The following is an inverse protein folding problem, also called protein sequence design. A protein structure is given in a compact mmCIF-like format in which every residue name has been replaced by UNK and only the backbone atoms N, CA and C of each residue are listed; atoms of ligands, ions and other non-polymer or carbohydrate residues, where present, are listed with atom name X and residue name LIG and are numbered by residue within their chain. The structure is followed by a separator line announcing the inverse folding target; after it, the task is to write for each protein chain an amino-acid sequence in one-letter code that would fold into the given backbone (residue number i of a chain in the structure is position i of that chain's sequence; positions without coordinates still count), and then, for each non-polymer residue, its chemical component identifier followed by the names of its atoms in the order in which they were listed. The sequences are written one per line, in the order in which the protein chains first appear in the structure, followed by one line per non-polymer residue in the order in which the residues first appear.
data_IF_862442427209
#
_entry.id   IF_862442427209
#
_cell.length_a   1.000
_cell.length_b   1.000
_cell.length_c   1.000
_cell.angle_alpha   90.00
_cell.angle_beta   90.00
_cell.angle_gamma   90.00
#
_symmetry.space_group_name_H-M   'P 1'
#
loop_
_entity.id
_entity.type
_entity.pdbx_description
1 polymer ?
#
# COMPACT_ATOMS: atom_id res chain seq x y z
N UNK A 1 -46.89 3.93 33.13
CA UNK A 1 -45.40 4.35 32.80
C UNK A 1 -44.90 4.14 31.60
N UNK A 2 -45.69 4.22 29.96
CA UNK A 2 -44.90 3.29 29.18
C UNK A 2 -45.66 4.59 28.04
N UNK A 3 -45.56 5.79 27.86
CA UNK A 3 -45.75 6.64 26.88
C UNK A 3 -44.80 7.45 26.47
N UNK A 4 -43.68 7.41 27.16
CA UNK A 4 -42.58 8.32 26.94
C UNK A 4 -41.76 7.06 26.04
N UNK A 5 -42.18 6.67 25.40
CA UNK A 5 -41.47 5.39 24.27
C UNK A 5 -41.13 6.40 23.48
N UNK A 6 -39.58 6.79 23.75
CA UNK A 6 -38.23 7.84 23.64
C UNK A 6 -38.52 8.21 21.51
N UNK A 7 -39.20 9.38 21.54
CA UNK A 7 -38.98 10.01 20.27
C UNK A 7 -37.12 10.58 20.02
N UNK A 8 -36.87 10.55 21.42
CA UNK A 8 -35.77 10.82 21.65
C UNK A 8 -34.73 9.90 20.77
N UNK A 9 -35.12 8.51 20.53
CA UNK A 9 -34.49 7.24 20.25
C UNK A 9 -35.02 7.30 18.36
N UNK A 10 -36.08 8.06 18.06
CA UNK A 10 -36.25 8.00 16.87
C UNK A 10 -35.53 8.90 15.93
N UNK A 11 -34.99 10.10 17.23
CA UNK A 11 -33.91 11.08 16.48
C UNK A 11 -32.25 10.45 16.36
N UNK A 12 -32.31 9.84 17.43
CA UNK A 12 -30.81 8.81 17.48
C UNK A 12 -31.08 8.07 16.25
N UNK A 13 -31.64 7.55 16.11
CA UNK A 13 -31.57 6.32 14.93
C UNK A 13 -31.85 6.90 13.46
N UNK A 14 -32.00 8.52 13.16
CA UNK A 14 -32.16 8.95 12.17
C UNK A 14 -30.56 9.75 12.07
N UNK A 15 -29.98 10.31 13.27
CA UNK A 15 -28.53 10.85 13.30
C UNK A 15 -27.46 9.59 13.24
N UNK A 16 -27.92 8.59 13.81
CA UNK A 16 -26.80 7.39 13.40
C UNK A 16 -26.69 6.92 11.66
N UNK A 17 -27.81 7.09 11.21
CA UNK A 17 -27.94 6.65 9.68
C UNK A 17 -27.68 7.81 8.81
N UNK A 18 -27.62 8.80 9.52
CA UNK A 18 -26.76 10.18 8.94
C UNK A 18 -25.60 10.46 9.03
N UNK A 19 -25.08 9.96 10.20
CA UNK A 19 -23.49 9.41 10.58
C UNK A 19 -22.65 8.42 9.65
N UNK A 20 -23.15 7.24 9.66
CA UNK A 20 -22.96 5.95 9.18
C UNK A 20 -22.90 6.22 7.29
N UNK A 21 -23.83 7.39 6.77
CA UNK A 21 -23.70 7.62 5.44
C UNK A 21 -22.49 8.64 5.42
N UNK A 22 -22.18 9.41 6.13
CA UNK A 22 -20.96 10.33 6.31
C UNK A 22 -19.49 9.82 6.53
N UNK A 23 -19.48 8.95 7.61
CA UNK A 23 -18.73 8.19 7.32
C UNK A 23 -18.71 7.35 5.98
N UNK A 24 -19.19 6.71 5.59
CA UNK A 24 -18.78 6.26 4.17
C UNK A 24 -18.15 6.86 2.92
N UNK A 25 -19.06 7.75 3.11
CA UNK A 25 -18.32 9.23 1.88
C UNK A 25 -17.43 9.59 2.16
N UNK A 26 -16.49 9.49 3.37
CA UNK A 26 -15.39 10.17 4.10
C UNK A 26 -14.54 9.07 4.12
N UNK A 27 -14.70 7.82 3.96
CA UNK A 27 -13.61 6.37 4.05
C UNK A 27 -13.18 6.28 2.51
N UNK A 28 -14.46 6.45 1.69
CA UNK A 28 -14.13 6.46 0.36
C UNK A 28 -13.38 7.69 -0.04
N UNK A 29 -13.83 9.14 0.05
CA UNK A 29 -12.81 10.23 -0.08
C UNK A 29 -11.43 9.87 0.25
N UNK A 30 -11.22 9.03 1.56
CA UNK A 30 -9.83 9.18 2.17
C UNK A 30 -9.02 8.60 1.23
N UNK A 31 -9.30 7.21 0.89
CA UNK A 31 -9.20 5.71 0.27
C UNK A 31 -8.81 6.05 -0.94
N UNK A 32 -9.76 6.90 -1.61
CA UNK A 32 -9.23 7.68 -2.80
C UNK A 32 -8.02 8.39 -3.04
N UNK A 33 -8.09 9.67 -2.22
CA UNK A 33 -6.70 10.50 -1.72
C UNK A 33 -5.39 9.57 -1.48
N UNK A 34 -5.35 9.01 -0.56
CA UNK A 34 -4.66 7.76 -0.39
C UNK A 34 -4.06 6.71 -1.80
N UNK A 35 -4.85 6.58 -2.60
CA UNK A 35 -4.56 6.04 -3.70
C UNK A 35 -3.99 6.92 -4.91
N UNK A 36 -4.20 7.64 -4.72
CA UNK A 36 -3.77 8.88 -5.75
C UNK A 36 -2.50 9.28 -5.23
N UNK A 37 -1.90 9.70 -4.35
CA UNK A 37 -1.06 9.85 -3.64
C UNK A 37 0.29 8.51 -4.33
N UNK A 38 -0.24 7.33 -3.68
CA UNK A 38 0.82 6.30 -3.23
C UNK A 38 0.94 6.15 -5.02
N UNK A 39 0.25 6.24 -6.03
CA UNK A 39 0.22 5.82 -7.69
C UNK A 39 1.02 7.27 -7.96
N UNK A 40 1.14 8.48 -7.49
CA UNK A 40 2.19 9.18 -8.06
C UNK A 40 3.64 9.15 -7.04
N UNK A 41 3.62 8.77 -6.01
CA UNK A 41 5.00 8.34 -5.58
C UNK A 41 5.02 7.62 -6.50
N UNK A 42 4.28 6.25 -6.63
CA UNK A 42 5.22 4.70 -7.36
C UNK A 42 5.87 5.39 -8.60
N UNK A 43 4.80 6.30 -9.16
CA UNK A 43 5.55 6.80 -10.74
C UNK A 43 6.54 7.67 -10.71
N UNK A 44 6.70 8.81 -9.72
CA UNK A 44 8.00 9.22 -9.44
C UNK A 44 8.90 8.78 -8.90
N UNK A 45 9.44 7.78 -8.29
CA UNK A 45 10.46 6.89 -8.15
C UNK A 45 10.65 5.99 -9.48
N UNK A 46 9.80 5.21 -9.92
CA UNK A 46 9.84 4.68 -10.76
C UNK A 46 10.66 5.36 -12.31
N UNK A 47 10.14 6.14 -12.77
CA UNK A 47 9.99 7.04 -14.05
C UNK A 47 11.22 8.22 -13.96
N UNK A 48 10.64 9.36 -12.91
CA UNK A 48 10.97 10.60 -12.85
C UNK A 48 12.23 10.49 -12.16
N UNK A 49 12.96 9.90 -10.88
CA UNK A 49 13.89 9.61 -10.44
C UNK A 49 14.77 8.42 -10.99
N UNK A 50 14.56 7.28 -11.48
CA UNK A 50 15.31 6.44 -12.20
C UNK A 50 15.76 7.31 -13.63
N UNK A 51 14.71 8.13 -14.33
CA UNK A 51 15.44 9.26 -15.55
C UNK A 51 16.23 10.38 -14.88
N UNK A 52 16.16 10.30 -13.20
CA UNK A 52 17.00 11.91 -13.25
C UNK A 52 18.32 11.32 -12.80
N UNK A 53 18.42 9.90 -12.31
CA UNK A 53 19.50 9.37 -11.76
C UNK A 53 20.41 9.27 -12.92
N UNK A 54 19.68 8.62 -13.70
CA UNK A 54 20.31 7.64 -15.14
C UNK A 54 21.03 9.54 -15.59
N UNK A 55 20.15 10.10 -16.04
CA UNK A 55 20.79 11.45 -16.79
C UNK A 55 22.09 11.99 -15.79
N UNK A 56 21.86 12.01 -14.41
CA UNK A 56 23.32 12.34 -13.45
C UNK A 56 24.51 11.65 -13.48
N UNK A 57 24.43 10.57 -13.99
CA UNK A 57 25.11 9.68 -13.63
C UNK A 57 25.98 9.48 -15.43
N UNK A 58 25.46 9.70 -16.49
CA UNK A 58 25.89 10.39 -17.40
C UNK A 58 26.31 11.42 -17.40
N UNK A 59 26.28 12.30 -16.74
CA UNK A 59 26.61 13.80 -16.97
C UNK A 59 28.03 14.12 -16.04
N UNK A 60 28.06 13.01 -14.63
CA UNK A 60 29.00 13.10 -13.62
C UNK A 60 30.14 12.38 -14.21
N UNK A 61 29.95 11.01 -15.00
CA UNK A 61 30.82 10.95 -15.95
C UNK A 61 31.42 11.05 -16.52
N UNK A 62 31.01 11.97 -17.71
CA UNK A 62 31.17 13.07 -18.88
C UNK A 62 32.86 14.41 -17.84
N UNK A 63 32.40 14.72 -16.51
CA UNK A 63 32.75 15.26 -15.80
C UNK A 63 34.05 14.92 -15.53
N UNK A 64 34.15 13.33 -14.99
CA UNK A 64 35.30 12.76 -14.42
C UNK A 64 36.07 12.45 -15.84
N UNK A 65 35.57 12.35 -16.42
CA UNK A 65 36.85 12.21 -17.98
C UNK A 65 37.21 13.51 -17.53
N UNK A 66 36.58 14.77 -18.08
CA UNK A 66 37.27 15.49 -18.55
C UNK A 66 37.96 16.32 -17.59
N UNK A 67 38.01 15.86 -16.29
CA UNK A 67 38.83 16.14 -15.13
C UNK A 67 40.31 14.97 -15.19
N UNK A 68 39.48 13.71 -15.39
CA UNK A 68 40.94 12.99 -15.87
C UNK A 68 41.92 13.70 -16.82
N UNK A 69 41.60 14.30 -18.43
CA UNK A 69 41.76 14.72 -19.38
C UNK A 69 42.87 15.84 -18.70
N UNK A 70 41.73 16.81 -17.78
CA UNK A 70 42.81 17.73 -17.43
C UNK A 70 44.21 17.55 -16.50
N UNK A 71 43.59 16.62 -15.78
CA UNK A 71 44.80 15.93 -15.07
C UNK A 71 46.44 15.42 -16.03
N UNK A 72 46.05 15.03 -16.82
CA UNK A 72 46.96 13.78 -18.10
C UNK A 72 47.55 15.10 -18.86
N UNK A 73 46.57 16.26 -19.46
CA UNK A 73 47.22 17.21 -19.83
C UNK A 73 48.25 18.05 -18.86
N UNK A 74 47.83 18.32 -17.68
CA UNK A 74 48.94 19.24 -16.88
C UNK A 74 49.89 18.36 -16.22
N UNK A 75 49.85 17.15 -16.25
CA UNK A 75 50.70 16.29 -16.09
C UNK A 75 51.95 16.02 -16.86
N UNK A 76 51.49 16.34 -18.81
CA UNK A 76 52.04 16.44 -19.50
C UNK A 76 52.88 17.38 -20.16
N UNK A 77 52.65 18.64 -19.35
CA UNK A 77 53.49 20.29 -19.48
C UNK A 77 54.61 19.62 -18.91
N UNK A 78 55.16 20.49 -19.51
CA UNK A 78 56.82 20.56 -18.95
C UNK A 78 56.71 22.28 -18.92
N UNK A 79 57.44 22.66 -17.49
CA UNK A 79 57.68 24.47 -17.61
C UNK A 79 59.40 24.36 -18.88
N UNK A 80 59.50 26.01 -19.33
CA UNK A 80 60.78 25.65 -19.66
C UNK A 80 62.19 25.76 -18.90
N UNK A 81 62.57 24.79 -18.23
CA UNK A 81 63.21 24.41 -17.14
C UNK A 81 62.85 23.11 -17.38
N UNK A 82 62.41 22.16 -18.10
CA UNK A 82 61.70 20.77 -17.68
C UNK A 82 61.69 20.45 -16.73
N UNK A 83 60.98 21.32 -15.88
CA UNK A 83 60.15 21.21 -14.48
C UNK A 83 59.20 20.82 -14.57
N UNK A 84 58.64 19.63 -13.75
CA UNK A 84 57.05 19.33 -13.76
C UNK A 84 56.41 20.06 -13.32
N UNK A 85 55.36 20.21 -13.50
CA UNK A 85 54.03 21.33 -12.90
C UNK A 85 53.21 20.54 -11.76
N UNK A 86 53.02 21.25 -10.90
CA UNK A 86 51.92 21.11 -9.33
C UNK A 86 50.88 19.83 -9.81
N UNK A 87 50.25 19.06 -9.46
CA UNK A 87 49.14 18.60 -10.21
C UNK A 87 48.33 18.31 -9.00
N UNK A 88 48.67 18.97 -8.27
CA UNK A 88 47.79 18.15 -6.82
C UNK A 88 46.14 19.29 -6.94
N UNK A 89 45.80 20.38 -7.17
CA UNK A 89 44.63 20.87 -7.53
C UNK A 89 43.63 19.67 -8.30
N UNK A 90 44.29 19.30 -9.62
CA UNK A 90 43.75 18.32 -10.63
C UNK A 90 43.35 17.13 -9.92
N UNK A 91 44.34 16.83 -8.90
CA UNK A 91 43.84 15.18 -8.48
C UNK A 91 42.81 15.40 -7.39
N UNK A 92 43.14 16.84 -6.54
CA UNK A 92 41.81 17.13 -5.80
C UNK A 92 40.09 16.93 -6.76
N UNK A 93 40.61 17.53 -7.87
CA UNK A 93 39.63 17.64 -8.74
C UNK A 93 38.69 16.32 -9.34
N UNK A 94 39.52 15.12 -9.71
CA UNK A 94 39.68 13.85 -9.85
C UNK A 94 38.58 13.43 -8.79
N UNK A 95 39.53 13.27 -7.77
CA UNK A 95 38.53 13.02 -6.49
C UNK A 95 37.59 13.06 -6.48
N UNK A 96 37.21 14.50 -6.70
CA UNK A 96 35.59 15.11 -6.27
C UNK A 96 34.90 14.39 -7.19
N UNK A 97 35.31 14.18 -8.45
CA UNK A 97 34.33 14.00 -9.61
C UNK A 97 34.54 12.73 -9.34
N UNK A 98 34.89 11.68 -8.76
CA UNK A 98 34.98 10.51 -8.72
C UNK A 98 33.77 9.97 -7.48
N UNK A 99 34.12 10.82 -6.35
CA UNK A 99 32.93 10.61 -5.18
C UNK A 99 31.33 11.00 -5.37
N UNK A 100 31.34 12.23 -6.82
CA UNK A 100 30.25 12.55 -7.00
C UNK A 100 29.46 11.47 -7.91
N UNK A 101 30.22 10.25 -8.93
CA UNK A 101 29.86 9.58 -9.90
C UNK A 101 29.20 8.22 -8.80
N UNK A 102 30.22 7.91 -7.56
CA UNK A 102 29.88 7.37 -6.76
C UNK A 102 28.45 7.48 -6.09
N UNK A 103 28.63 8.98 -5.76
CA UNK A 103 26.74 9.21 -4.96
C UNK A 103 25.69 8.77 -5.79
N UNK A 104 26.00 9.26 -7.19
CA UNK A 104 24.98 8.97 -8.25
C UNK A 104 24.72 7.51 -8.71
N UNK A 105 25.61 6.38 -8.53
CA UNK A 105 25.58 5.22 -8.71
C UNK A 105 24.87 4.36 -6.79
N UNK A 106 25.01 4.96 -5.91
CA UNK A 106 24.11 4.81 -5.12
C UNK A 106 22.85 4.96 -5.26
N UNK A 107 22.76 6.35 -5.34
CA UNK A 107 21.01 6.86 -5.75
C UNK A 107 20.43 5.71 -6.43
N UNK A 108 20.91 5.64 -7.59
CA UNK A 108 20.59 4.80 -8.63
C UNK A 108 19.69 3.21 -7.98
N UNK A 109 20.93 2.95 -7.28
CA UNK A 109 20.99 1.55 -6.47
C UNK A 109 19.20 1.37 -5.32
N UNK A 110 19.77 3.03 -4.90
CA UNK A 110 18.73 3.07 -4.22
C UNK A 110 17.28 3.49 -4.60
N UNK A 111 16.83 4.09 -5.52
CA UNK A 111 15.99 4.03 -6.66
C UNK A 111 15.17 2.65 -6.58
N UNK A 112 16.22 1.86 -7.15
CA UNK A 112 16.02 0.56 -7.62
C UNK A 112 15.73 -0.51 -6.79
N UNK A 113 16.15 -0.28 -5.31
CA UNK A 113 15.40 -1.11 -4.10
C UNK A 113 14.24 -1.05 -3.70
N UNK A 114 13.58 0.46 -3.35
CA UNK A 114 12.75 1.34 -3.26
C UNK A 114 11.37 1.27 -4.36
N UNK A 115 12.05 1.27 -5.78
CA UNK A 115 10.68 0.88 -6.84
C UNK A 115 10.49 -0.45 -6.28
N UNK A 116 10.76 -1.49 -6.09
CA UNK A 116 10.45 -2.49 -5.70
C UNK A 116 9.82 -2.69 -4.26
N UNK A 117 10.38 -2.00 -3.19
CA UNK A 117 9.62 -2.51 -1.91
C UNK A 117 8.73 -1.92 -1.97
N UNK A 118 8.35 -0.46 -2.81
CA UNK A 118 6.89 0.47 -2.79
C UNK A 118 6.27 -0.59 -3.46
N UNK A 119 6.45 -1.26 -4.69
CA UNK A 119 5.50 -1.93 -5.59
C UNK A 119 4.96 -3.06 -4.16
N UNK A 120 5.59 -3.75 -3.77
CA UNK A 120 5.34 -5.10 -2.61
C UNK A 120 4.13 -4.18 -1.64
N UNK A 121 4.95 -3.07 -1.27
CA UNK A 121 3.94 -2.63 -0.16
C UNK A 121 2.34 -2.04 -0.52
N UNK A 122 2.50 -1.62 -2.01
CA UNK A 122 1.59 -1.01 -2.42
C UNK A 122 0.24 -1.91 -3.07
N UNK A 123 0.70 -2.99 -3.43
CA UNK A 123 0.08 -4.11 -3.85
C UNK A 123 -1.09 -4.91 -2.28
N UNK A 124 -0.03 -5.03 -1.21
CA UNK A 124 -0.25 -5.15 0.13
C UNK A 124 -1.33 -3.92 0.43
N UNK A 125 -0.88 -2.93 0.33
CA UNK A 125 -2.11 -1.76 0.74
C UNK A 125 -3.63 -1.47 0.06
N UNK A 126 -3.22 -1.80 -1.61
CA UNK A 126 -4.50 -1.81 -2.00
C UNK A 126 -4.96 -3.02 -1.62
N UNK A 127 -5.03 -4.28 -1.38
CA UNK A 127 -5.87 -5.74 -1.43
C UNK A 127 -6.50 -5.15 -0.09
N UNK A 128 -6.08 -4.38 1.35
CA UNK A 128 -6.48 -4.07 1.95
C UNK A 128 -7.89 -3.31 2.07
N UNK A 129 -7.24 -2.22 1.42
CA UNK A 129 -8.43 -0.84 0.79
C UNK A 129 -9.44 -1.62 -0.13
N UNK A 130 -9.20 -2.22 -0.76
CA UNK A 130 -10.27 -2.70 -1.73
C UNK A 130 -11.38 -3.57 -0.60
N UNK A 131 -10.41 -4.52 0.37
CA UNK A 131 -11.51 -5.21 0.98
C UNK A 131 -12.01 -4.23 1.42
N UNK A 132 -11.60 -2.83 2.35
CA UNK A 132 -12.87 -2.32 3.40
C UNK A 132 -13.68 -1.08 2.37
N UNK A 133 -13.14 -1.17 1.09
CA UNK A 133 -14.32 -0.17 0.08
C UNK A 133 -15.49 -1.30 -0.08
N UNK A 134 -14.86 -2.56 -0.61
CA UNK A 134 -15.75 -3.29 -0.78
C UNK A 134 -17.01 -3.81 0.40
N UNK A 135 -16.50 -3.66 1.41
CA UNK A 135 -17.56 -4.11 2.89
C UNK A 135 -18.25 -2.59 2.50
N UNK A 136 -17.78 -1.56 2.76
CA UNK A 136 -18.32 0.23 2.93
C UNK A 136 -19.47 -0.11 1.68
N UNK A 137 -19.06 -0.71 0.89
CA UNK A 137 -20.38 0.05 -0.11
C UNK A 137 -21.09 -1.08 -0.85
N UNK A 138 -21.15 -2.51 0.59
CA UNK A 138 -22.00 -3.32 0.14
C UNK A 138 -22.94 -3.42 1.77
N UNK A 139 -22.35 -3.36 2.54
CA UNK A 139 -23.01 -2.93 4.21
C UNK A 139 -23.35 -1.68 4.73
N UNK A 140 -23.28 -0.49 4.54
CA UNK A 140 -23.65 0.71 4.53
C UNK A 140 -25.07 0.78 3.96
N UNK A 141 -25.48 0.39 2.84
CA UNK A 141 -26.37 0.28 1.68
C UNK A 141 -27.69 -0.51 2.66
N UNK A 142 -27.35 -1.33 3.11
CA UNK A 142 -27.94 -2.31 3.82
C UNK A 142 -28.47 -1.67 5.28
N UNK A 143 -27.00 -1.49 5.99
CA UNK A 143 -27.73 -0.97 7.28
C UNK A 143 -28.42 0.32 7.36
N UNK A 144 -28.48 1.05 6.43
CA UNK A 144 -29.43 2.39 6.17
C UNK A 144 -30.48 1.98 5.78
N UNK A 145 -30.72 1.41 4.64
CA UNK A 145 -31.96 0.45 4.55
C UNK A 145 -32.78 -0.05 5.61
N UNK A 146 -32.30 -0.60 6.61
CA UNK A 146 -32.49 -1.70 7.75
C UNK A 146 -32.71 -0.29 8.46
N UNK A 147 -31.98 1.08 9.16
CA UNK A 147 -32.32 2.01 9.72
C UNK A 147 -33.81 2.86 9.56
N UNK A 148 -33.61 2.70 8.43
CA UNK A 148 -35.04 3.35 7.44
C UNK A 148 -36.19 2.53 7.82
N UNK A 149 -35.93 1.45 7.64
CA UNK A 149 -37.06 0.29 7.76
C UNK A 149 -37.75 0.25 9.64
N UNK A 150 -36.61 0.59 10.56
CA UNK A 150 -36.27 0.52 12.38
C UNK A 150 -37.54 1.85 12.13
N UNK A 151 -37.10 3.02 11.62
CA UNK A 151 -37.51 4.19 12.19
C UNK A 151 -39.23 4.33 11.04
N UNK A 152 -39.09 3.77 10.15
CA UNK A 152 -40.74 3.59 9.70
C UNK A 152 -41.34 2.82 10.75
N UNK A 153 -41.35 1.60 11.06
CA UNK A 153 -41.77 0.94 12.42
C UNK A 153 -41.98 1.81 13.38
N UNK A 154 -41.17 1.98 14.35
CA UNK A 154 -41.16 3.44 15.37
C UNK A 154 -42.28 4.21 15.23
N UNK A 155 -42.15 5.20 14.11
CA UNK A 155 -43.45 5.92 13.51
C UNK A 155 -44.76 5.18 13.52
N UNK A 156 -44.90 4.71 12.59
CA UNK A 156 -46.09 3.88 12.52
C UNK A 156 -46.60 3.75 14.31
N UNK A 157 -45.77 2.93 15.07
CA UNK A 157 -46.42 2.63 16.34
C UNK A 157 -46.93 4.33 17.06
N UNK A 158 -46.12 5.15 16.54
CA UNK A 158 -46.27 6.64 17.10
C UNK A 158 -47.51 7.28 16.71
N UNK A 159 -48.07 6.97 15.79
CA UNK A 159 -49.72 7.11 14.88
C UNK A 159 -50.55 6.22 15.12
N UNK A 160 -50.38 5.27 16.46
CA UNK A 160 -51.69 4.56 17.17
C UNK A 160 -51.61 3.08 15.89
N UNK A 161 -50.51 2.81 15.09
CA UNK A 161 -50.65 1.88 15.03
C UNK A 161 -50.56 0.22 15.52
N UNK A 162 -51.05 -0.86 14.96
CA UNK A 162 -50.61 -2.24 15.86
C UNK A 162 -49.23 -1.66 16.00
N UNK A 163 -48.30 -3.07 16.95
CA UNK A 163 -47.28 -3.27 17.06
C UNK A 163 -46.24 -4.08 15.65
N UNK A 164 -45.60 -3.30 15.19
CA UNK A 164 -44.60 -4.41 14.00
C UNK A 164 -44.66 -5.40 14.32
N UNK A 165 -45.14 -6.70 14.33
CA UNK A 165 -44.51 -7.86 14.03
C UNK A 165 -43.15 -7.53 13.46
N UNK A 166 -41.90 -7.59 14.26
CA UNK A 166 -40.50 -7.54 13.71
C UNK A 166 -40.52 -8.76 13.41
N UNK A 167 -40.96 -8.58 11.23
CA UNK A 167 -40.79 -9.34 10.48
C UNK A 167 -39.46 -10.35 10.90
N UNK A 168 -39.68 -11.64 11.20
CA UNK A 168 -39.15 -12.31 11.65
C UNK A 168 -37.76 -12.89 11.47
N UNK A 169 -36.33 -12.57 11.76
CA UNK A 169 -35.27 -12.76 11.82
C UNK A 169 -34.81 -13.32 10.60
N UNK A 170 -35.08 -14.43 9.64
CA UNK A 170 -34.67 -14.49 8.33
C UNK A 170 -33.50 -14.36 7.59
N UNK A 171 -34.03 -13.28 7.22
CA UNK A 171 -32.94 -11.80 6.64
C UNK A 171 -31.78 -11.91 7.90
N UNK A 172 -31.88 -11.61 8.70
CA UNK A 172 -30.93 -11.29 10.19
C UNK A 172 -29.81 -12.50 10.75
N UNK A 173 -30.43 -13.84 10.43
CA UNK A 173 -29.88 -15.08 10.60
C UNK A 173 -28.97 -14.95 9.49
N UNK A 174 -29.53 -14.77 8.03
CA UNK A 174 -28.84 -15.71 6.61
C UNK A 174 -27.93 -14.31 6.42
N UNK A 175 -27.98 -13.50 7.05
CA UNK A 175 -27.02 -12.01 6.82
C UNK A 175 -25.52 -12.26 8.03
N UNK A 176 -25.57 -12.47 8.82
CA UNK A 176 -25.43 -12.66 10.28
C UNK A 176 -24.12 -14.49 9.89
N UNK A 177 -24.97 -14.92 9.72
CA UNK A 177 -24.41 -16.87 8.80
C UNK A 177 -23.46 -16.24 7.52
N UNK A 178 -23.64 -15.05 6.98
CA UNK A 178 -23.00 -14.90 5.69
C UNK A 178 -21.74 -14.04 5.58
N UNK A 179 -21.53 -12.86 6.56
CA UNK A 179 -20.34 -12.64 7.12
C UNK A 179 -19.46 -13.27 8.40
N UNK A 180 -19.68 -14.14 8.95
CA UNK A 180 -19.26 -15.14 9.48
C UNK A 180 -18.99 -16.62 8.58
N UNK A 181 -19.61 -17.23 8.03
CA UNK A 181 -19.20 -17.86 6.65
C UNK A 181 -17.68 -17.38 5.70
N UNK A 182 -17.68 -15.53 5.54
CA UNK A 182 -16.88 -15.08 4.91
C UNK A 182 -15.23 -14.74 5.88
N UNK A 183 -15.45 -14.59 6.99
CA UNK A 183 -14.78 -14.50 8.21
C UNK A 183 -13.74 -16.22 8.51
N UNK A 184 -14.56 -17.15 7.94
CA UNK A 184 -14.34 -18.29 8.00
C UNK A 184 -13.17 -18.67 7.21
N UNK A 185 -13.53 -18.34 5.98
CA UNK A 185 -13.18 -18.76 4.75
C UNK A 185 -11.58 -18.38 4.44
N UNK A 186 -11.36 -16.73 4.74
CA UNK A 186 -10.32 -15.66 4.95
C UNK A 186 -9.24 -16.31 5.53
N UNK A 187 -9.43 -17.31 6.51
CA UNK A 187 -8.38 -17.93 7.53
C UNK A 187 -7.60 -19.05 6.69
N UNK A 188 -6.10 -18.35 6.78
CA UNK A 188 -5.34 -19.89 5.77
C UNK A 188 -5.26 -21.08 6.73
N UNK A 189 -5.59 -22.53 5.99
CA UNK A 189 -5.48 -23.75 6.82
C UNK A 189 -4.22 -23.69 6.77
N UNK A 190 -4.10 -23.49 8.43
CA UNK A 190 -2.78 -24.31 8.82
C UNK A 190 -3.61 -25.19 8.96
N UNK A 191 -2.87 -26.65 8.27
CA UNK A 191 -2.97 -28.05 8.60
C UNK A 191 -3.48 -28.52 7.28
N UNK A 192 -2.07 -29.11 6.77
CA UNK A 192 -2.01 -29.86 5.50
C UNK A 192 -0.43 -30.47 5.48
N UNK A 193 0.30 -30.73 6.51
CA UNK A 193 1.64 -31.00 6.15
C UNK A 193 2.14 -32.37 6.92
N UNK A 194 0.93 -33.33 6.75
CA UNK A 194 1.14 -34.74 6.58
C UNK A 194 1.97 -35.31 5.29
N UNK A 195 2.82 -35.14 5.47
CA UNK A 195 4.02 -36.11 4.38
C UNK A 195 3.94 -36.82 4.76
N UNK A 196 3.40 -38.24 4.13
CA UNK A 196 3.47 -39.87 3.95
C UNK A 196 5.19 -40.07 3.87
N UNK A 197 5.26 -40.70 4.98
CA UNK A 197 6.59 -41.58 4.78
C UNK A 197 6.25 -42.79 4.47
N UNK A 198 6.00 -42.95 3.58
CA UNK A 198 6.25 -44.37 2.61
C UNK A 198 7.51 -45.80 2.69
N UNK A 199 6.39 -46.60 3.50
CA UNK A 199 7.22 -47.68 4.49
C UNK A 199 7.44 -48.21 2.65
N UNK A 200 8.81 -48.92 2.36
CA UNK A 200 8.96 -50.11 1.28
C UNK A 200 10.28 -50.59 1.98
N UNK A 201 9.87 -51.32 2.12
CA UNK A 201 10.88 -52.55 2.51
C UNK A 201 11.58 -52.96 1.19
N UNK A 202 13.17 -52.93 1.31
CA UNK A 202 13.62 -53.62 -0.26
C UNK A 202 15.00 -54.51 0.70
N UNK A 203 14.55 -55.93 0.99
CA UNK A 203 16.18 -56.43 1.32
C UNK A 203 17.04 -56.51 0.26
N UNK A 204 18.13 -56.93 0.89
CA UNK A 204 19.13 -57.90 0.61
C UNK A 204 19.83 -58.26 -1.20
N UNK A 205 21.07 -57.66 -1.21
CA UNK A 205 22.23 -58.71 -1.51
C UNK A 205 22.95 -58.02 -2.16
N UNK A 206 24.20 -57.82 -1.58
CA UNK A 206 25.31 -59.13 -1.65
C UNK A 206 26.53 -58.22 -3.00
N UNK A 207 27.36 -58.27 -2.60
CA UNK A 207 29.17 -58.80 -3.09
C UNK A 207 29.30 -58.07 -3.78
N UNK A 208 31.20 -57.97 -4.06
CA UNK A 208 32.07 -57.34 -4.41
C UNK A 208 32.49 -56.16 -4.77
#
# INVERSE_FOLDING_TARGET
MSEQVRVEALEELKRFRGELIKLADELRAELYAADSDLRRTVEWVQTTQAAHWKRQLRIRTEQLGRARSELNRKRNQRTRLDARLSCVEEEKAVKAAERRVEEARRKIAAVRHWSRKLEETVFEYQSLAQGLLTMVDADVPRAVARLDAMNASLQAYLDGGPPPEWVASEALDADMRRTATRDDQARPTEGDTEATTGESVIGEEENA
#
